data_IF_559425187468
#
_entry.id   IF_559425187468
#
_cell.length_a   1.000
_cell.length_b   1.000
_cell.length_c   1.000
_cell.angle_alpha   90.00
_cell.angle_beta   90.00
_cell.angle_gamma   90.00
#
_symmetry.space_group_name_H-M   'P 1'
#
loop_
_entity.id
_entity.type
_entity.pdbx_description
1 polymer ?
#
# COMPACT_ATOMS: atom_id res chain seq x y z
N UNK A 1 -11.58 -4.93 2.73
CA UNK A 1 -10.22 -4.58 1.95
C UNK A 1 -8.90 -4.05 2.73
N UNK A 2 -8.12 -3.80 2.66
CA UNK A 2 -7.04 -3.19 3.07
C UNK A 2 -6.94 -1.55 3.82
N UNK A 3 -7.69 -1.15 2.29
CA UNK A 3 -8.12 0.40 2.88
C UNK A 3 -8.88 0.85 3.84
N UNK A 4 -10.25 0.07 3.80
CA UNK A 4 -11.02 0.16 4.51
C UNK A 4 -10.27 -0.20 5.96
N UNK A 5 -10.06 -1.07 6.61
CA UNK A 5 -8.64 -1.32 7.49
C UNK A 5 -8.10 -0.10 7.74
N UNK A 6 -7.72 0.72 6.55
CA UNK A 6 -6.66 1.69 7.14
C UNK A 6 -7.21 2.79 7.75
N UNK A 7 -8.71 2.68 7.06
CA UNK A 7 -9.34 3.54 7.46
C UNK A 7 -9.78 4.01 9.08
N UNK A 8 -10.41 2.85 9.75
CA UNK A 8 -10.13 2.26 10.82
C UNK A 8 -8.90 2.43 11.60
N UNK A 9 -7.74 2.31 11.03
CA UNK A 9 -6.34 2.72 12.18
C UNK A 9 -5.76 4.40 11.67
N UNK A 10 -6.94 5.02 11.46
CA UNK A 10 -6.76 6.63 10.92
C UNK A 10 -7.67 7.11 11.81
N UNK A 11 -8.94 6.27 12.08
CA UNK A 11 -9.66 6.94 13.03
C UNK A 11 -11.04 6.52 12.54
N UNK A 12 -12.22 6.69 13.13
CA UNK A 12 -13.84 6.56 13.13
C UNK A 12 -14.40 7.83 11.77
N UNK A 13 -13.52 8.80 11.64
CA UNK A 13 -13.92 9.93 11.20
C UNK A 13 -13.46 9.88 9.24
N UNK A 14 -12.75 8.71 9.14
CA UNK A 14 -12.04 8.78 8.25
C UNK A 14 -13.27 8.19 6.92
N UNK A 15 -13.31 9.22 5.90
CA UNK A 15 -14.22 8.77 4.69
C UNK A 15 -13.57 8.30 3.64
N UNK A 16 -13.92 6.73 3.15
CA UNK A 16 -12.99 6.16 1.69
C UNK A 16 -13.89 6.58 0.42
N UNK A 17 -13.41 7.21 -0.56
CA UNK A 17 -13.77 7.08 -1.70
C UNK A 17 -12.81 6.54 -2.87
N UNK A 18 -13.56 5.10 -3.06
CA UNK A 18 -12.66 4.13 -3.33
C UNK A 18 -13.07 4.19 -5.00
N UNK A 19 -11.94 4.30 -5.70
CA UNK A 19 -12.27 4.60 -7.11
C UNK A 19 -11.85 2.97 -7.68
N UNK A 20 -10.85 2.33 -6.65
CA UNK A 20 -10.25 0.97 -7.45
C UNK A 20 -11.05 0.01 -8.28
N UNK A 21 -11.10 -0.52 -9.76
CA UNK A 21 -11.79 -1.42 -10.31
C UNK A 21 -10.76 -2.93 -9.89
N UNK A 22 -11.24 -3.78 -9.93
CA UNK A 22 -10.62 -5.25 -10.07
C UNK A 22 -10.18 -5.42 -11.07
N UNK A 23 -8.96 -5.59 -11.18
CA UNK A 23 -8.53 -6.55 -12.51
C UNK A 23 -7.92 -4.86 -13.35
N UNK A 24 -7.86 -3.92 -12.72
CA UNK A 24 -7.25 -3.03 -13.50
C UNK A 24 -5.79 -2.51 -13.00
N UNK A 25 -5.40 -2.40 -14.51
CA UNK A 25 -3.75 -2.68 -14.90
C UNK A 25 -3.62 -0.92 -15.04
N UNK A 26 -2.21 -0.40 -14.92
CA UNK A 26 -1.78 1.29 -14.87
C UNK A 26 -2.42 1.75 -16.45
N UNK A 27 -2.71 0.87 -17.36
CA UNK A 27 -2.76 1.21 -18.89
C UNK A 27 -3.48 0.13 -19.62
N UNK A 28 -4.64 0.50 -19.97
CA UNK A 28 -4.80 -1.15 -20.16
C UNK A 28 -4.26 -1.00 -21.68
N UNK A 29 -4.04 -0.26 -22.79
CA UNK A 29 -3.84 -0.48 -23.94
C UNK A 29 -1.86 -1.10 -23.84
N UNK A 30 -1.43 -1.15 -22.73
CA UNK A 30 -0.09 -1.45 -22.62
C UNK A 30 -0.29 -3.14 -22.84
N UNK A 31 -1.52 -3.60 -22.36
CA UNK A 31 -1.26 -5.10 -22.14
C UNK A 31 -2.23 -5.92 -22.97
N UNK A 32 -1.96 -6.44 -24.08
CA UNK A 32 -3.23 -6.91 -24.80
C UNK A 32 -3.61 -8.14 -23.99
N UNK A 33 -3.32 -8.60 -23.11
CA UNK A 33 -3.59 -10.13 -22.08
C UNK A 33 -4.18 -9.50 -21.10
N UNK A 34 -4.23 -8.25 -20.73
CA UNK A 34 -5.06 -7.36 -19.61
C UNK A 34 -6.68 -8.60 -19.93
N UNK A 35 -6.71 -8.96 -18.58
CA UNK A 35 -8.48 -9.43 -18.27
C UNK A 35 -9.50 -7.71 -18.51
N UNK A 36 -9.52 -7.29 -18.41
CA UNK A 36 -9.94 -6.06 -18.43
C UNK A 36 -9.08 -4.82 -18.94
N UNK A 37 -10.22 -3.62 -19.46
CA UNK A 37 -10.26 -2.50 -19.95
C UNK A 37 -10.34 -1.57 -19.44
N UNK A 38 -10.12 -1.71 -17.53
CA UNK A 38 -10.07 -0.88 -16.74
C UNK A 38 -8.73 -0.46 -16.11
N UNK A 39 -8.08 0.43 -16.14
CA UNK A 39 -7.20 1.33 -15.47
C UNK A 39 -6.84 2.82 -15.09
N UNK A 40 -5.74 2.97 -14.26
CA UNK A 40 -5.70 3.83 -13.35
C UNK A 40 -6.05 5.12 -14.31
N UNK A 41 -5.41 5.07 -15.63
CA UNK A 41 -6.21 6.66 -16.20
C UNK A 41 -7.73 6.73 -16.03
N UNK A 42 -8.11 5.60 -16.65
CA UNK A 42 -9.65 5.69 -16.38
C UNK A 42 -10.33 5.93 -15.00
N UNK A 43 -9.47 5.95 -13.92
CA UNK A 43 -9.86 5.74 -12.20
C UNK A 43 -9.76 7.40 -12.59
N UNK A 44 -8.42 7.84 -12.51
CA UNK A 44 -8.07 9.25 -12.16
C UNK A 44 -9.09 10.25 -13.05
N UNK A 45 -9.34 9.59 -14.41
CA UNK A 45 -10.31 10.79 -14.60
C UNK A 45 -11.48 10.93 -14.17
N UNK A 46 -12.39 9.87 -13.37
CA UNK A 46 -13.60 9.58 -13.54
C UNK A 46 -12.92 10.59 -11.85
N UNK A 47 -12.43 10.77 -11.27
CA UNK A 47 -12.09 11.64 -10.17
C UNK A 47 -12.07 12.67 -10.25
N UNK A 48 -11.11 13.58 -11.26
CA UNK A 48 -11.07 14.60 -11.53
C UNK A 48 -12.37 15.30 -12.40
N UNK A 49 -12.66 14.45 -13.22
CA UNK A 49 -14.24 15.14 -13.82
C UNK A 49 -15.47 15.25 -12.48
N UNK A 50 -15.20 14.57 -11.45
CA UNK A 50 -16.78 14.76 -10.21
C UNK A 50 -16.21 15.97 -9.86
N UNK A 51 -15.08 16.65 -9.83
CA UNK A 51 -14.26 18.06 -8.86
C UNK A 51 -14.93 17.98 -7.70
N UNK A 52 -14.45 16.89 -6.99
CA UNK A 52 -13.85 17.01 -5.94
C UNK A 52 -13.44 17.89 -5.10
N UNK A 53 -14.57 18.72 -3.94
CA UNK A 53 -13.78 19.66 -2.93
C UNK A 53 -12.18 18.80 -1.97
N UNK A 54 -11.39 19.35 -2.24
CA UNK A 54 -10.55 18.34 -1.93
C UNK A 54 -9.98 19.05 -0.53
N UNK A 55 -9.38 19.03 0.58
CA UNK A 55 -8.74 19.59 1.87
C UNK A 55 -7.70 18.69 1.93
N UNK A 56 -6.33 19.40 0.51
CA UNK A 56 -4.98 18.53 0.65
C UNK A 56 -4.57 18.06 2.10
N UNK A 57 -4.30 18.95 3.68
CA UNK A 57 -3.57 18.81 4.80
C UNK A 57 -4.44 17.33 5.19
N UNK A 58 -5.70 17.18 4.89
CA UNK A 58 -6.50 16.43 5.78
C UNK A 58 -6.92 14.98 4.81
N UNK A 59 -6.20 15.40 3.56
CA UNK A 59 -6.22 14.18 2.81
C UNK A 59 -5.48 13.06 2.19
N UNK A 60 -5.42 11.88 2.28
CA UNK A 60 -4.84 11.07 2.04
C UNK A 60 -5.06 10.31 0.20
N UNK A 61 -4.17 10.65 -0.18
CA UNK A 61 -4.25 9.40 -1.83
C UNK A 61 -3.79 7.89 -1.58
N UNK A 62 -4.29 7.18 -2.19
CA UNK A 62 -3.34 5.69 -1.45
C UNK A 62 -3.78 5.33 -3.23
N UNK A 63 -3.03 4.80 -3.76
CA UNK A 63 -2.30 3.94 -5.07
C UNK A 63 -1.48 3.04 -5.17
N UNK A 64 -2.43 1.70 -5.64
CA UNK A 64 -1.97 0.88 -5.51
C UNK A 64 -2.78 -0.19 -6.84
N UNK A 65 -1.74 -0.41 -8.04
CA UNK A 65 -1.47 -0.70 -9.09
C UNK A 65 -0.07 -1.84 -9.40
N UNK A 66 -0.07 -2.36 -10.71
CA UNK A 66 0.72 -3.39 -11.05
C UNK A 66 0.93 -4.82 -10.82
N UNK A 67 -0.19 -5.09 -10.07
CA UNK A 67 -0.21 -6.26 -9.89
C UNK A 67 -1.08 -7.65 -11.00
N UNK A 68 -1.63 -6.21 -11.57
CA UNK A 68 -2.28 -7.30 -12.66
C UNK A 68 -1.32 -6.87 -14.34
N UNK A 69 -0.92 -5.72 -14.42
CA UNK A 69 0.56 -5.70 -14.96
C UNK A 69 1.65 -6.66 -15.28
N UNK A 70 1.92 -7.27 -13.89
CA UNK A 70 2.96 -8.40 -13.68
C UNK A 70 2.22 -9.59 -14.06
N UNK A 71 1.05 -9.84 -14.04
CA UNK A 71 0.48 -11.08 -14.49
C UNK A 71 0.21 -11.11 -16.17
N UNK A 72 -0.48 -9.86 -16.62
CA UNK A 72 -0.32 -9.82 -18.07
C UNK A 72 1.28 -9.24 -18.93
N UNK A 73 1.83 -8.67 -18.25
CA UNK A 73 3.24 -9.17 -18.77
C UNK A 73 4.07 -10.20 -18.74
N UNK A 74 3.90 -10.95 -17.94
CA UNK A 74 4.01 -12.27 -17.83
C UNK A 74 3.54 -13.38 -19.15
N UNK A 75 2.75 -13.23 -19.29
CA UNK A 75 1.51 -13.87 -20.50
C UNK A 75 2.24 -13.12 -21.93
N UNK A 76 2.61 -11.98 -22.27
CA UNK A 76 3.19 -11.68 -23.56
C UNK A 76 4.32 -11.44 -23.47
N UNK A 77 5.14 -11.92 -22.57
CA UNK A 77 6.69 -11.11 -22.79
C UNK A 77 7.20 -13.00 -22.73
N UNK A 78 6.44 -14.13 -22.09
CA UNK A 78 7.05 -15.55 -22.04
C UNK A 78 7.48 -16.08 -20.81
N UNK A 79 7.24 -15.34 -19.76
CA UNK A 79 7.66 -15.69 -18.27
C UNK A 79 8.94 -14.51 -18.43
N UNK A 80 8.95 -13.57 -18.93
CA UNK A 80 9.87 -12.64 -18.58
C UNK A 80 9.41 -10.68 -18.59
N UNK A 81 9.15 -10.68 -17.67
CA UNK A 81 7.65 -9.62 -17.52
C UNK A 81 8.87 -7.95 -17.02
N UNK A 82 8.43 -6.96 -17.77
CA UNK A 82 8.94 -5.74 -17.03
C UNK A 82 7.82 -4.92 -17.37
N UNK A 83 7.94 -3.73 -15.91
CA UNK A 83 6.98 -3.20 -16.00
C UNK A 83 7.34 -1.63 -15.74
N UNK A 84 8.60 -1.39 -16.71
CA UNK A 84 9.33 -0.02 -17.08
C UNK A 84 7.88 0.88 -17.17
N UNK A 85 7.29 0.34 -18.15
CA UNK A 85 5.68 1.07 -19.03
C UNK A 85 5.28 1.56 -18.38
N UNK A 86 4.52 0.60 -17.58
CA UNK A 86 3.46 0.67 -16.61
C UNK A 86 4.31 1.49 -15.52
N UNK A 87 5.03 1.31 -14.91
CA UNK A 87 5.98 2.75 -13.95
C UNK A 87 5.91 4.03 -14.19
N UNK A 88 6.01 4.38 -15.59
CA UNK A 88 6.40 5.37 -16.33
C UNK A 88 4.64 6.57 -16.80
N UNK A 89 3.76 5.56 -16.64
CA UNK A 89 2.66 5.34 -17.12
C UNK A 89 1.75 6.36 -15.76
N UNK A 90 2.17 5.35 -14.44
CA UNK A 90 1.59 5.73 -13.42
C UNK A 90 2.25 6.82 -12.89
N UNK A 91 3.20 7.27 -12.84
CA UNK A 91 3.74 8.97 -12.73
C UNK A 91 2.83 9.92 -12.95
N UNK A 92 2.58 9.48 -14.83
CA UNK A 92 2.09 10.41 -15.34
C UNK A 92 0.19 10.68 -14.49
N UNK A 93 -0.16 9.63 -14.37
CA UNK A 93 -1.45 9.58 -13.50
C UNK A 93 -1.39 10.05 -12.43
N UNK A 94 -0.17 9.91 -11.45
CA UNK A 94 -0.41 10.44 -10.17
C UNK A 94 0.19 11.90 -10.27
N UNK A 95 0.78 12.37 -11.47
CA UNK A 95 0.79 14.23 -11.79
C UNK A 95 -0.31 14.83 -12.13
N UNK A 96 -1.03 13.86 -12.92
CA UNK A 96 -2.37 14.67 -12.92
C UNK A 96 -3.94 14.96 -11.24
N UNK A 97 -3.26 14.11 -11.01
CA UNK A 97 -3.67 13.99 -9.18
C UNK A 97 -2.96 15.08 -8.53
N UNK A 98 -1.30 15.18 -8.72
CA UNK A 98 -1.05 15.86 -7.83
C UNK A 98 -1.32 17.36 -8.56
N UNK A 99 -1.98 17.77 -9.68
CA UNK A 99 -2.17 18.76 -10.69
C UNK A 99 -3.51 19.37 -9.85
N UNK A 100 -4.06 18.55 -9.29
CA UNK A 100 -5.78 18.93 -9.12
C UNK A 100 -5.52 19.10 -7.34
N UNK A 101 -4.19 19.26 -6.63
CA UNK A 101 -4.03 19.94 -5.16
C UNK A 101 -3.92 18.69 -4.23
N UNK A 102 -3.71 16.67 -4.94
CA UNK A 102 -3.70 15.81 -4.09
C UNK A 102 -2.33 15.88 -3.60
N UNK A 103 -1.60 16.28 -2.41
CA UNK A 103 -0.35 16.35 -1.75
C UNK A 103 0.12 14.82 -1.06
N UNK A 104 -0.52 14.69 -0.89
CA UNK A 104 -0.16 13.11 0.44
C UNK A 104 -0.48 12.21 -0.37
N UNK A 105 0.55 11.56 -0.36
CA UNK A 105 0.30 10.10 -1.14
C UNK A 105 0.63 9.07 -0.53
N UNK A 106 -0.03 7.80 -0.53
CA UNK A 106 0.77 6.45 -0.36
C UNK A 106 0.72 5.56 -1.59
N UNK A 107 1.81 5.04 -1.57
CA UNK A 107 2.10 4.72 -3.01
C UNK A 107 2.74 3.22 -2.09
N UNK A 108 1.36 1.86 -2.74
CA UNK A 108 2.13 0.72 -2.85
C UNK A 108 2.32 0.02 -3.89
N UNK A 109 3.74 -1.02 -3.58
CA UNK A 109 4.29 -1.67 -5.31
C UNK A 109 3.50 -3.03 -5.04
N UNK A 110 3.80 -3.98 -5.73
CA UNK A 110 2.88 -5.00 -6.21
C UNK A 110 3.47 -6.16 -4.98
N UNK A 111 2.26 -7.50 -4.59
CA UNK A 111 2.74 -8.20 -3.81
C UNK A 111 3.69 -9.47 -3.98
N UNK A 112 4.04 -9.31 -5.60
CA UNK A 112 5.10 -10.62 -5.93
C UNK A 112 6.18 -10.08 -6.12
N UNK A 113 7.32 -10.61 -5.34
CA UNK A 113 8.44 -10.59 -5.25
C UNK A 113 9.14 -11.25 -6.79
N UNK A 114 9.96 -10.58 -7.46
CA UNK A 114 10.51 -10.38 -8.63
C UNK A 114 11.17 -9.27 -9.32
N UNK A 115 12.04 -9.70 -10.23
CA UNK A 115 12.62 -8.53 -11.38
C UNK A 115 11.98 -7.20 -11.80
N UNK A 116 10.41 -7.45 -12.17
CA UNK A 116 9.64 -6.68 -12.66
C UNK A 116 9.18 -6.39 -11.79
N UNK A 117 8.81 -6.50 -10.35
CA UNK A 117 7.94 -5.55 -9.18
C UNK A 117 9.55 -4.54 -8.78
N UNK A 118 10.97 -5.24 -8.79
CA UNK A 118 12.11 -3.96 -8.39
C UNK A 118 12.38 -3.50 -9.51
N UNK A 119 11.91 -3.37 -10.66
CA UNK A 119 11.92 -2.73 -12.01
C UNK A 119 11.16 -1.33 -11.41
N UNK A 120 10.16 -1.70 -11.09
CA UNK A 120 8.47 -0.80 -10.79
C UNK A 120 8.97 -0.16 -10.20
N UNK A 121 9.46 -0.53 -8.64
CA UNK A 121 9.24 0.39 -7.61
C UNK A 121 10.35 1.14 -7.69
N UNK A 122 11.27 0.58 -8.65
CA UNK A 122 13.21 1.71 -8.75
C UNK A 122 12.25 2.72 -9.56
N UNK A 123 11.62 2.65 -10.72
CA UNK A 123 11.02 3.65 -11.68
C UNK A 123 10.27 4.57 -10.65
N UNK A 124 9.38 4.15 -9.92
CA UNK A 124 8.05 5.00 -9.07
C UNK A 124 9.31 5.55 -8.44
N UNK A 125 10.10 5.03 -7.70
CA UNK A 125 10.78 5.74 -6.60
C UNK A 125 11.13 6.98 -7.23
N UNK A 126 12.32 6.82 -8.18
CA UNK A 126 12.81 7.89 -9.26
C UNK A 126 12.10 8.62 -9.28
N UNK A 127 11.33 8.47 -10.04
CA UNK A 127 9.84 9.38 -10.51
C UNK A 127 8.83 10.54 -9.62
N UNK A 128 8.83 9.57 -8.20
CA UNK A 128 8.07 10.21 -7.17
C UNK A 128 9.45 11.54 -6.42
N UNK A 129 10.78 10.76 -6.49
CA UNK A 129 11.52 11.98 -6.44
C UNK A 129 11.87 13.49 -7.35
N UNK A 130 11.22 12.80 -8.23
CA UNK A 130 11.39 14.35 -9.26
C UNK A 130 10.77 14.80 -9.36
N UNK A 131 9.54 14.31 -8.75
CA UNK A 131 7.82 15.15 -8.63
C UNK A 131 7.92 15.70 -7.53
N UNK A 132 8.57 15.64 -6.19
CA UNK A 132 8.86 15.78 -5.13
C UNK A 132 9.87 16.90 -5.00
N UNK A 133 10.64 17.17 -6.11
CA UNK A 133 11.58 18.30 -6.39
C UNK A 133 10.68 19.80 -7.18
N UNK A 134 9.48 19.16 -7.98
CA UNK A 134 8.72 19.84 -8.59
C UNK A 134 7.40 20.84 -7.87
N UNK A 135 7.21 19.84 -6.78
CA UNK A 135 5.97 20.35 -6.04
C UNK A 135 6.34 20.10 -4.99
N UNK A 136 6.80 21.06 -4.21
CA UNK A 136 7.72 20.86 -3.05
C UNK A 136 6.55 20.82 -1.61
N UNK A 137 5.59 21.36 -1.84
CA UNK A 137 4.75 20.57 -1.04
C UNK A 137 4.04 19.39 -1.09
N UNK A 138 4.84 18.45 -1.88
CA UNK A 138 4.16 16.45 -2.41
C UNK A 138 4.90 16.15 -1.00
N UNK A 139 4.23 15.12 -0.21
CA UNK A 139 4.78 14.05 0.36
C UNK A 139 4.44 12.84 0.24
N UNK A 140 5.14 11.95 0.47
CA UNK A 140 4.57 10.69 0.04
C UNK A 140 5.59 9.13 0.68
N UNK A 141 4.58 8.52 0.79
CA UNK A 141 5.36 7.34 1.64
C UNK A 141 5.41 5.49 0.64
N UNK A 142 6.04 5.28 0.07
CA UNK A 142 6.72 3.97 -0.27
C UNK A 142 6.34 2.80 0.50
N UNK A 143 5.01 1.89 0.28
CA UNK A 143 4.90 0.76 0.58
C UNK A 143 5.40 -0.36 -0.09
N UNK A 144 5.91 -1.41 0.23
CA UNK A 144 6.47 -2.90 -0.26
C UNK A 144 5.51 -3.82 -0.14
N UNK A 145 4.78 -4.34 -0.66
CA UNK A 145 4.18 -5.51 -0.33
C UNK A 145 5.07 -6.55 -0.29
N UNK A 146 5.77 -6.50 -1.54
CA UNK A 146 6.24 -7.93 -1.35
C UNK A 146 7.36 -8.31 -0.46
N UNK A 147 7.61 -7.57 0.37
CA UNK A 147 9.01 -7.17 1.71
C UNK A 147 7.68 -7.96 2.70
N UNK A 148 6.37 -7.56 2.85
CA UNK A 148 5.26 -8.43 4.04
C UNK A 148 5.38 -9.39 3.29
N UNK A 149 5.14 -10.02 1.70
CA UNK A 149 4.77 -11.15 1.17
C UNK A 149 6.05 -12.12 1.84
N UNK A 150 7.19 -11.50 1.54
CA UNK A 150 8.32 -12.54 1.74
C UNK A 150 8.34 -13.13 3.22
N UNK A 151 8.48 -11.69 4.14
CA UNK A 151 8.32 -12.32 5.74
C UNK A 151 6.99 -13.35 6.14
N UNK A 152 5.69 -13.67 5.44
CA UNK A 152 4.30 -14.03 5.76
C UNK A 152 5.07 -16.06 4.87
N UNK A 153 5.60 -15.72 4.05
CA UNK A 153 6.17 -16.80 3.44
C UNK A 153 7.26 -17.82 4.18
N UNK A 154 8.36 -16.72 4.47
CA UNK A 154 9.27 -17.04 5.27
C UNK A 154 8.80 -18.11 7.04
N UNK A 155 7.68 -17.31 7.42
CA UNK A 155 7.28 -17.63 8.47
C UNK A 155 5.78 -17.35 8.84
N UNK A 156 4.60 -18.65 8.01
CA UNK A 156 3.35 -18.23 8.18
C UNK A 156 2.56 -18.24 9.26
N UNK A 157 3.39 -19.00 10.38
CA UNK A 157 2.96 -18.92 11.58
C UNK A 157 3.02 -18.16 12.83
N UNK A 158 3.80 -17.14 12.31
CA UNK A 158 4.55 -16.44 13.08
C UNK A 158 3.57 -15.23 12.79
N UNK A 159 2.76 -15.17 11.70
CA UNK A 159 1.22 -14.35 11.38
C UNK A 159 0.06 -14.94 11.41
N UNK A 160 0.16 -15.97 11.83
CA UNK A 160 -0.81 -16.91 12.64
C UNK A 160 -1.83 -17.76 11.31
N UNK A 161 -1.17 -17.99 9.89
CA UNK A 161 -1.20 -18.41 8.39
C UNK A 161 -0.84 -20.37 9.26
N UNK A 162 -1.99 -20.93 9.04
CA UNK A 162 -1.75 -22.50 8.89
C UNK A 162 -1.60 -23.14 7.41
N UNK A 163 -2.05 -21.98 6.54
CA UNK A 163 -2.25 -22.72 5.19
C UNK A 163 -1.66 -21.01 4.00
N UNK A 164 -0.88 -21.18 3.09
CA UNK A 164 -0.51 -20.04 2.07
C UNK A 164 -1.37 -20.24 1.04
N UNK A 165 -2.25 -21.55 0.93
CA UNK A 165 -3.15 -21.69 -0.32
C UNK A 165 -4.36 -20.65 -0.28
N UNK A 166 -4.98 -20.65 -1.37
CA UNK A 166 -6.71 -20.02 -1.31
C UNK A 166 -7.46 -20.81 -0.36
N UNK A 167 -8.33 -20.71 0.15
CA UNK A 167 -9.48 -20.99 0.94
C UNK A 167 -10.62 -21.36 -0.11
N UNK A 168 -10.98 -20.05 -1.39
CA UNK A 168 -12.29 -20.35 -2.09
C UNK A 168 -11.14 -21.25 -3.32
N UNK A 169 -11.87 -22.13 -3.69
CA UNK A 169 -11.04 -23.14 -4.68
C UNK A 169 -11.52 -22.38 -5.78
N UNK A 170 -10.52 -22.35 -6.48
CA UNK A 170 -10.14 -21.39 -8.22
C UNK A 170 -11.61 -21.81 -9.15
N UNK A 171 -12.43 -22.81 -8.74
CA UNK A 171 -13.57 -22.82 -9.74
C UNK A 171 -14.77 -21.81 -8.96
N UNK A 172 -14.74 -20.86 -8.33
CA UNK A 172 -15.19 -20.77 -7.04
C UNK A 172 -16.53 -20.73 -6.31
N UNK A 173 -15.78 -22.03 -6.40
CA UNK A 173 -17.49 -23.11 -5.60
C UNK A 173 -17.34 -23.24 -3.78
N UNK A 174 -18.06 -22.41 -3.34
CA UNK A 174 -18.13 -21.15 -2.02
C UNK A 174 -18.36 -22.53 -1.10
N UNK A 175 -19.25 -24.02 -1.92
CA UNK A 175 -19.92 -24.54 -0.46
C UNK A 175 -18.45 -25.98 -0.56
N UNK A 176 -17.27 -25.47 -1.27
CA UNK A 176 -16.03 -26.16 -1.29
C UNK A 176 -15.10 -25.05 -0.65
N UNK A 177 -15.49 -23.49 0.00
CA UNK A 177 -14.41 -23.29 1.10
C UNK A 177 -13.95 -23.89 1.79
N UNK A 178 -12.60 -23.57 2.23
CA UNK A 178 -12.42 -24.05 3.55
C UNK A 178 -12.99 -23.60 5.04
N UNK A 179 -12.88 -24.31 6.18
CA UNK A 179 -13.87 -23.91 7.30
C UNK A 179 -13.04 -22.91 8.15
N UNK A 180 -12.03 -22.60 7.90
CA UNK A 180 -11.26 -21.85 8.86
C UNK A 180 -10.67 -21.01 8.33
N UNK A 181 -11.28 -19.87 6.99
CA UNK A 181 -10.51 -18.76 6.21
C UNK A 181 -9.35 -17.96 6.79
N UNK A 182 -9.99 -17.24 8.16
CA UNK A 182 -8.84 -16.83 9.08
C UNK A 182 -7.37 -17.12 9.24
N UNK A 183 -7.14 -18.53 9.02
CA UNK A 183 -5.86 -19.07 8.95
C UNK A 183 -5.00 -19.32 7.66
N UNK A 184 -6.03 -18.96 6.45
CA UNK A 184 -5.24 -18.89 5.47
C UNK A 184 -4.71 -17.52 5.13
N UNK A 185 -3.62 -17.63 3.80
CA UNK A 185 -3.21 -16.76 3.10
C UNK A 185 -4.06 -15.46 2.27
N UNK A 186 -4.74 -16.74 1.80
CA UNK A 186 -5.34 -16.11 0.46
C UNK A 186 -6.83 -16.62 0.62
N UNK A 187 -8.26 -15.75 -0.21
CA UNK A 187 -9.57 -15.96 -0.28
C UNK A 187 -9.81 -16.69 -1.51
N UNK A 188 -9.47 -15.84 -2.52
CA UNK A 188 -9.46 -16.93 -3.64
C UNK A 188 -8.07 -16.32 -4.40
N UNK A 189 -7.66 -16.85 -5.35
CA UNK A 189 -6.47 -16.85 -5.73
C UNK A 189 -5.41 -15.96 -6.01
N UNK A 190 -4.55 -15.52 -5.40
CA UNK A 190 -3.56 -14.77 -5.08
C UNK A 190 -4.25 -13.20 -4.82
N UNK A 191 -5.67 -13.31 -4.15
CA UNK A 191 -6.17 -12.34 -3.42
C UNK A 191 -6.55 -12.73 -1.84
N UNK A 192 -5.51 -11.76 -1.07
CA UNK A 192 -5.62 -11.77 0.21
C UNK A 192 -6.87 -12.42 0.94
N UNK A 193 -7.03 -12.61 2.34
CA UNK A 193 -8.13 -13.06 2.19
C UNK A 193 -8.20 -11.35 3.96
N UNK A 194 -9.29 -11.42 4.68
CA UNK A 194 -9.62 -10.14 5.21
C UNK A 194 -8.80 -9.69 6.24
N UNK A 195 -8.36 -10.49 7.08
CA UNK A 195 -7.10 -10.02 8.30
C UNK A 195 -6.03 -10.63 7.36
N UNK A 196 -5.58 -10.61 6.20
CA UNK A 196 -4.26 -10.55 5.36
C UNK A 196 -4.27 -8.89 4.91
N UNK A 197 -5.77 -8.35 4.68
CA UNK A 197 -5.41 -6.89 4.00
C UNK A 197 -5.89 -5.99 5.43
N UNK A 198 -6.21 -6.94 6.56
CA UNK A 198 -5.90 -5.81 8.11
C UNK A 198 -3.96 -5.47 8.32
N UNK A 199 -4.13 -6.50 7.99
CA UNK A 199 -2.01 -6.93 8.22
C UNK A 199 -1.28 -6.20 7.32
N UNK A 200 -2.07 -5.99 5.99
CA UNK A 200 -1.33 -4.39 4.88
C UNK A 200 -1.66 -3.65 5.70
N UNK A 201 -3.03 -3.01 6.14
CA UNK A 201 -2.94 -1.36 6.98
C UNK A 201 -2.06 -1.33 7.84
N UNK A 202 -1.93 -2.50 8.86
CA UNK A 202 -0.85 -2.58 10.44
C UNK A 202 0.55 -2.00 9.93
N UNK A 203 0.88 -2.93 8.66
CA UNK A 203 2.19 -2.98 7.67
C UNK A 203 2.58 -1.43 7.70
N UNK A 204 1.14 -0.41 6.49
CA UNK A 204 1.54 0.51 6.39
C UNK A 204 1.37 1.49 7.32
N UNK A 205 1.05 1.61 8.70
CA UNK A 205 0.63 2.42 9.37
C UNK A 205 1.80 2.33 10.27
N UNK A 206 2.64 1.00 10.41
CA UNK A 206 4.08 0.89 11.07
C UNK A 206 5.21 1.42 10.13
N UNK A 207 5.34 1.71 8.61
CA UNK A 207 5.69 2.26 7.93
C UNK A 207 5.92 3.77 8.06
N UNK A 208 4.56 4.43 8.31
CA UNK A 208 3.74 5.33 8.32
C UNK A 208 4.83 6.30 9.58
N UNK A 209 4.93 5.35 11.00
CA UNK A 209 5.48 5.51 12.04
C UNK A 209 6.79 5.99 11.81
N UNK A 210 7.04 4.96 11.32
CA UNK A 210 9.15 4.76 10.67
C UNK A 210 9.16 6.30 10.33
N UNK A 211 8.53 6.94 9.32
CA UNK A 211 8.72 8.49 8.49
C UNK A 211 8.54 9.65 8.95
N UNK A 212 7.88 9.26 10.35
CA UNK A 212 7.16 10.50 11.14
C UNK A 212 8.35 10.49 12.10
N UNK A 213 9.24 9.52 12.37
CA UNK A 213 10.69 9.69 13.67
C UNK A 213 11.83 9.95 12.96
N UNK A 214 12.36 10.04 11.83
CA UNK A 214 12.84 10.32 11.09
C UNK A 214 13.55 11.37 11.13
N UNK A 215 12.12 12.42 10.53
CA UNK A 215 12.53 14.03 10.82
C UNK A 215 12.27 14.53 12.07
N UNK A 216 12.78 14.18 13.18
CA UNK A 216 12.99 14.69 14.32
C UNK A 216 14.23 14.26 14.92
N UNK A 217 15.21 13.63 14.06
CA UNK A 217 16.59 13.71 14.75
C UNK A 217 17.17 14.62 13.38
N UNK A 218 17.46 15.68 12.93
CA UNK A 218 18.11 16.64 12.32
C UNK A 218 18.59 17.63 13.11
N UNK A 219 17.67 18.21 14.29
CA UNK A 219 17.89 19.24 14.37
C UNK A 219 18.27 19.03 16.30
N UNK A 220 19.47 19.04 16.74
CA UNK A 220 20.19 19.35 17.91
C UNK A 220 21.05 19.20 18.13
N UNK A 221 21.91 19.85 17.39
CA UNK A 221 23.56 20.09 18.37
C UNK A 221 23.77 21.30 18.27
N UNK A 222 23.26 21.89 19.82
CA UNK A 222 24.10 22.40 20.43
C UNK A 222 23.72 22.24 22.11
N UNK A 223 24.49 22.39 23.14
CA UNK A 223 24.41 22.28 24.58
C UNK A 223 23.94 23.35 25.25
N UNK A 224 23.35 22.78 26.63
CA UNK A 224 23.40 23.04 27.92
C UNK A 224 21.95 24.32 27.88
N UNK A 225 20.99 23.89 28.26
CA UNK A 225 20.31 24.59 30.11
C UNK A 225 19.60 23.59 30.48
N UNK A 226 19.63 23.54 32.16
CA UNK A 226 19.20 23.30 32.76
C UNK A 226 17.34 23.61 33.38
N UNK A 227 16.78 22.73 33.72
CA UNK A 227 15.56 23.55 34.38
C UNK A 227 14.61 22.59 34.51
N UNK A 228 14.15 21.64 35.87
CA UNK A 228 12.72 20.65 36.00
C UNK A 228 11.18 21.60 35.97
N UNK A 229 10.45 20.88 35.88
CA UNK A 229 9.30 20.65 36.57
C UNK A 229 8.16 19.61 35.55
N UNK A 230 7.82 18.47 36.45
CA UNK A 230 6.34 17.90 35.96
C UNK A 230 5.35 18.86 36.46
N UNK A 231 4.00 18.32 35.36
CA UNK A 231 2.98 17.69 36.73
C UNK A 231 2.22 16.72 35.44
N UNK A 232 2.01 15.74 36.70
CA UNK A 232 0.74 14.36 36.48
C UNK A 232 -0.49 14.71 35.36
N UNK A 233 -0.72 13.77 34.51
CA UNK A 233 -2.18 13.64 34.62
C UNK A 233 -2.55 11.82 33.73
N UNK A 234 -3.07 11.21 34.52
CA UNK A 234 -4.24 10.96 34.20
C UNK A 234 -3.89 9.04 33.48
N UNK A 235 -3.98 7.84 33.68
CA UNK A 235 -4.57 6.86 33.18
C UNK A 235 -4.97 6.54 31.88
N UNK A 236 -4.58 6.64 30.36
CA UNK A 236 -5.42 6.32 29.65
C UNK A 236 -5.85 4.73 29.51
N UNK A 237 -6.50 4.47 29.55
CA UNK A 237 -7.59 2.55 29.67
C UNK A 237 -6.69 1.89 28.20
N UNK A 238 -5.54 1.38 28.37
CA UNK A 238 -5.42 0.38 26.73
C UNK A 238 -6.29 -0.73 26.57
N UNK A 239 -7.01 0.32 25.30
CA UNK A 239 -7.83 -1.39 24.24
C UNK A 239 -6.77 -2.57 24.29
N UNK A 240 -7.24 -3.31 24.64
CA UNK A 240 -6.30 -4.66 24.61
C UNK A 240 -6.31 -5.13 23.32
N UNK A 241 -5.25 -5.35 22.41
CA UNK A 241 -4.66 -5.94 21.36
C UNK A 241 -5.04 -7.36 21.58
N UNK A 242 -5.38 -8.28 20.86
CA UNK A 242 -5.08 -9.76 21.06
C UNK A 242 -3.61 -9.90 21.24
N UNK A 243 -3.47 -10.87 21.55
CA UNK A 243 -2.40 -11.27 22.28
C UNK A 243 -1.26 -11.81 21.24
N UNK A 244 -2.19 -12.12 19.62
CA UNK A 244 -1.42 -12.87 18.57
C UNK A 244 -1.14 -12.51 17.78
N UNK A 245 -0.44 -10.48 18.17
CA UNK A 245 -0.29 -9.81 16.89
C UNK A 245 1.21 -9.01 17.25
N UNK A 246 1.73 -9.28 18.24
CA UNK A 246 2.82 -9.01 18.90
C UNK A 246 4.22 -9.36 18.06
N UNK A 247 4.14 -9.60 16.80
CA UNK A 247 5.41 -10.19 15.53
C UNK A 247 5.37 -9.45 14.53
N UNK A 248 4.92 -8.21 14.04
CA UNK A 248 4.93 -7.91 12.56
C UNK A 248 6.32 -7.46 12.75
N UNK A 249 7.18 -7.96 11.93
CA UNK A 249 8.78 -7.84 11.75
C UNK A 249 8.89 -6.43 11.32
N UNK A 250 9.65 -5.51 11.99
CA UNK A 250 9.99 -4.14 11.78
C UNK A 250 10.78 -4.59 10.18
N UNK A 251 9.89 -4.21 8.99
CA UNK A 251 10.28 -3.38 8.01
C UNK A 251 11.68 -3.49 7.92
N UNK A 252 12.81 -3.82 6.61
CA UNK A 252 13.43 -3.14 6.11
C UNK A 252 13.05 -1.48 6.18
N UNK A 253 14.86 -0.48 6.69
CA UNK A 253 14.26 0.98 6.62
C UNK A 253 13.19 1.49 5.19
N UNK A 254 11.90 1.51 5.62
CA UNK A 254 11.20 2.58 4.54
C UNK A 254 11.59 3.74 4.02
N UNK A 255 11.62 4.20 2.78
CA UNK A 255 11.42 5.21 1.89
C UNK A 255 11.17 6.29 2.14
N UNK A 256 11.18 7.35 2.80
CA UNK A 256 10.21 8.18 3.33
C UNK A 256 10.08 9.58 2.40
N UNK A 257 9.90 10.93 2.44
CA UNK A 257 9.71 11.85 1.48
C UNK A 257 8.71 13.15 1.77
#
# INVERSE_FOLDING_TARGET
>A
MWTEWLAVLLGNKTVVKNYAVSGATVDHSLWRSASQKADMGGEVEVFICQKNKIDSPTTLTTLFFGNNDISASKIESNDQPSLAPAAERFLVETEKLINVGLTNLLVLTPAFSGAAEREFGTVLWKGLNDLKRRYHNLKFITANLAELYNAIKGSPSSFGYRSLDSCLPRNNDVTKACKDPDYHLYWLFSHPQQYTHKLHAEYIMKISETCTVSDSKHDSTDPLSTGASSPEDGPITSVSVPENCKHVPVPPQPKCF
#
